data_IF_138647514165
#
_entry.id   IF_138647514165
#
_cell.length_a   1.000
_cell.length_b   1.000
_cell.length_c   1.000
_cell.angle_alpha   90.00
_cell.angle_beta   90.00
_cell.angle_gamma   90.00
#
_symmetry.space_group_name_H-M   'P 1'
#
loop_
_entity.id
_entity.type
_entity.pdbx_description
1 polymer ?
#
# COMPACT_ATOMS: atom_id res chain seq x y z
N UNK A 1 -23.04 -13.70 -29.03
CA UNK A 1 -22.47 -12.89 -27.50
C UNK A 1 -21.16 -13.28 -27.51
N UNK A 2 -20.87 -14.64 -27.68
CA UNK A 2 -19.63 -15.30 -27.75
C UNK A 2 -17.84 -14.42 -28.59
N UNK A 3 -18.80 -14.05 -30.00
CA UNK A 3 -17.55 -13.35 -30.71
C UNK A 3 -17.52 -11.75 -30.29
N UNK A 4 -18.90 -11.70 -29.24
CA UNK A 4 -18.32 -10.04 -28.89
C UNK A 4 -17.53 -10.13 -27.61
N UNK A 5 -17.51 -10.88 -26.58
CA UNK A 5 -17.17 -11.33 -25.43
C UNK A 5 -15.25 -11.51 -25.79
N UNK A 6 -15.35 -12.25 -26.67
CA UNK A 6 -13.63 -12.55 -27.54
C UNK A 6 -13.01 -11.45 -27.76
N UNK A 7 -14.44 -10.80 -28.50
CA UNK A 7 -13.22 -9.02 -29.30
C UNK A 7 -13.34 -8.52 -27.69
N UNK A 8 -14.05 -8.49 -27.12
CA UNK A 8 -13.95 -7.39 -25.98
C UNK A 8 -12.78 -7.66 -25.45
N UNK A 9 -12.43 -8.95 -25.05
CA UNK A 9 -11.36 -9.48 -24.12
C UNK A 9 -10.66 -9.21 -24.63
N UNK A 10 -9.76 -9.38 -26.11
CA UNK A 10 -8.94 -9.09 -26.84
C UNK A 10 -8.55 -7.94 -26.95
N UNK A 11 -9.39 -6.54 -26.93
CA UNK A 11 -9.30 -5.36 -26.98
C UNK A 11 -8.60 -4.70 -26.02
N UNK A 12 -9.44 -5.54 -24.29
CA UNK A 12 -8.93 -5.13 -22.94
C UNK A 12 -7.68 -5.73 -22.79
N UNK A 13 -6.82 -6.86 -23.55
CA UNK A 13 -5.82 -7.14 -23.38
C UNK A 13 -4.97 -6.82 -23.91
N UNK A 14 -4.97 -6.05 -25.09
CA UNK A 14 -4.21 -5.56 -25.76
C UNK A 14 -3.64 -3.80 -25.53
N UNK A 15 -5.30 -3.23 -24.79
CA UNK A 15 -4.56 -2.08 -23.99
C UNK A 15 -3.83 -2.57 -23.02
N UNK A 16 -3.80 -3.21 -22.17
CA UNK A 16 -3.52 -3.32 -20.78
C UNK A 16 -1.59 -3.76 -21.52
N UNK A 17 -1.77 -4.63 -22.27
CA UNK A 17 -0.41 -4.40 -22.56
C UNK A 17 0.21 -3.32 -23.59
N UNK A 18 -0.64 -1.96 -23.67
CA UNK A 18 0.18 -1.30 -24.43
C UNK A 18 0.15 0.15 -23.10
N UNK A 19 -0.37 -0.78 -22.07
CA UNK A 19 0.01 0.74 -20.67
C UNK A 19 0.94 0.04 -20.13
N UNK A 20 1.15 -1.39 -19.88
CA UNK A 20 2.08 -2.19 -19.40
C UNK A 20 3.65 -1.67 -20.44
N UNK A 21 3.33 -1.64 -21.56
CA UNK A 21 4.79 -1.45 -22.16
C UNK A 21 5.25 0.22 -22.41
N UNK A 22 4.16 0.82 -22.46
CA UNK A 22 4.49 2.50 -21.81
C UNK A 22 5.24 2.62 -20.45
N UNK A 23 4.63 1.69 -19.28
CA UNK A 23 5.39 2.15 -17.62
C UNK A 23 6.66 1.31 -17.84
N UNK A 24 6.75 0.39 -18.60
CA UNK A 24 7.83 0.08 -18.62
C UNK A 24 8.90 1.08 -19.26
N UNK A 25 8.72 1.03 -20.31
CA UNK A 25 9.22 1.92 -21.12
C UNK A 25 9.97 3.42 -20.29
N UNK A 26 9.05 4.10 -19.63
CA UNK A 26 9.03 4.90 -18.68
C UNK A 26 9.58 5.02 -17.73
N UNK A 27 9.97 3.54 -16.93
CA UNK A 27 10.21 3.68 -15.91
C UNK A 27 11.67 4.11 -15.23
N UNK A 28 12.48 4.51 -15.86
CA UNK A 28 13.26 5.64 -15.14
C UNK A 28 13.07 6.86 -15.09
N UNK A 29 12.67 7.42 -15.94
CA UNK A 29 11.49 8.83 -15.08
C UNK A 29 10.35 9.06 -14.74
N UNK A 30 9.33 7.72 -14.41
CA UNK A 30 8.25 8.12 -12.97
C UNK A 30 9.06 7.67 -11.69
N UNK A 31 10.27 6.66 -11.93
CA UNK A 31 11.06 6.78 -10.76
C UNK A 31 12.34 7.86 -10.45
N UNK A 32 12.84 8.25 -10.86
CA UNK A 32 13.61 9.46 -10.55
C UNK A 32 12.60 10.63 -10.30
N UNK A 33 11.53 10.68 -10.95
CA UNK A 33 10.49 12.03 -10.55
C UNK A 33 10.27 11.84 -9.53
N UNK A 34 9.83 10.47 -8.98
CA UNK A 34 9.30 10.39 -7.44
C UNK A 34 10.73 10.46 -6.37
N UNK A 35 11.71 9.59 -6.84
CA UNK A 35 12.62 10.25 -6.00
C UNK A 35 13.17 11.75 -5.82
N UNK A 36 12.97 12.55 -6.89
CA UNK A 36 13.61 13.90 -6.97
C UNK A 36 12.25 14.62 -5.66
N UNK A 37 11.01 14.16 -5.76
CA UNK A 37 10.02 14.65 -4.61
C UNK A 37 10.33 14.21 -3.47
N UNK A 38 10.61 12.79 -3.41
CA UNK A 38 10.98 12.69 -1.94
C UNK A 38 12.29 13.62 -1.42
N UNK A 39 12.99 13.51 -2.24
CA UNK A 39 14.34 14.75 -1.98
C UNK A 39 14.00 16.00 -2.00
N UNK A 40 13.22 17.02 -2.34
CA UNK A 40 12.53 17.96 -2.43
C UNK A 40 11.33 18.18 -0.94
N UNK A 41 10.52 17.60 -1.02
CA UNK A 41 9.94 17.15 0.35
C UNK A 41 10.91 17.76 1.58
N UNK A 42 12.04 16.78 2.13
CA UNK A 42 12.90 16.52 3.21
C UNK A 42 13.71 17.75 2.83
N UNK A 43 14.13 18.24 1.63
CA UNK A 43 15.61 19.16 1.57
C UNK A 43 15.70 20.18 2.50
N UNK A 44 15.01 20.45 3.53
CA UNK A 44 15.12 21.55 4.51
C UNK A 44 15.20 20.66 6.05
N UNK A 45 14.84 19.53 5.88
CA UNK A 45 15.04 18.92 7.23
C UNK A 45 16.85 18.08 7.57
N UNK A 46 16.96 18.09 8.97
CA UNK A 46 18.19 17.56 9.34
C UNK A 46 18.58 16.34 8.97
N UNK A 47 16.94 15.09 9.51
CA UNK A 47 17.48 13.65 8.85
C UNK A 47 16.42 13.15 7.56
N UNK A 48 16.17 14.06 6.42
CA UNK A 48 15.81 13.93 5.67
C UNK A 48 14.52 13.36 5.10
N UNK A 49 14.74 11.76 4.47
CA UNK A 49 13.29 11.42 4.57
C UNK A 49 13.02 10.21 5.66
N UNK A 50 14.17 10.20 6.54
CA UNK A 50 14.51 9.06 7.97
C UNK A 50 13.44 10.08 8.79
N UNK A 51 13.05 11.10 8.59
CA UNK A 51 11.73 11.54 9.96
C UNK A 51 10.42 10.51 9.23
N UNK A 52 10.33 10.36 8.24
CA UNK A 52 8.88 9.27 8.01
C UNK A 52 8.82 8.12 8.88
N UNK A 53 10.51 7.31 8.95
CA UNK A 53 10.92 6.23 9.76
C UNK A 53 10.52 6.45 11.43
N UNK A 54 10.89 8.02 11.56
CA UNK A 54 11.33 8.20 13.15
C UNK A 54 10.06 8.81 13.80
N UNK A 55 9.27 8.84 12.79
CA UNK A 55 7.78 9.38 13.40
C UNK A 55 6.76 8.26 13.30
N UNK A 56 7.13 7.18 12.57
CA UNK A 56 6.78 5.70 13.19
C UNK A 56 7.22 5.04 14.13
N UNK A 57 7.97 5.11 14.71
CA UNK A 57 9.16 4.52 15.82
C UNK A 57 8.76 4.86 16.72
N UNK A 58 8.26 6.53 17.34
CA UNK A 58 8.10 7.42 18.23
C UNK A 58 6.43 6.94 18.48
N UNK A 59 5.35 6.48 16.99
CA UNK A 59 4.23 6.25 17.26
C UNK A 59 4.04 4.41 17.92
N UNK A 60 5.45 3.94 17.40
CA UNK A 60 4.50 2.68 17.82
C UNK A 60 5.43 2.16 19.59
N UNK A 61 5.88 3.46 19.53
CA UNK A 61 6.71 3.57 21.08
C UNK A 61 5.49 3.87 22.20
N UNK A 62 5.00 4.76 22.22
CA UNK A 62 4.48 5.22 22.89
C UNK A 62 2.76 4.73 22.22
N UNK A 63 2.23 4.05 21.41
CA UNK A 63 1.17 2.94 21.44
C UNK A 63 1.84 1.59 22.45
N UNK A 64 3.01 1.36 21.81
CA UNK A 64 3.17 0.07 22.77
C UNK A 64 3.30 -0.12 24.10
N UNK A 65 4.01 1.16 24.62
CA UNK A 65 4.03 1.35 26.34
C UNK A 65 2.27 1.96 26.89
N UNK A 66 1.46 1.95 26.02
CA UNK A 66 0.30 2.85 26.33
C UNK A 66 -0.23 1.31 26.24
N UNK A 67 -0.63 0.75 25.30
CA UNK A 67 -1.66 -0.49 25.03
C UNK A 67 -1.11 -1.36 25.61
N UNK A 68 0.36 -1.96 25.58
CA UNK A 68 1.05 -2.80 26.52
C UNK A 68 0.74 -2.73 27.92
N UNK A 69 0.46 -1.37 28.50
CA UNK A 69 -0.37 -1.48 30.06
C UNK A 69 -1.78 -1.75 29.90
N UNK A 70 -2.47 -1.03 29.10
CA UNK A 70 -4.01 -1.69 29.18
C UNK A 70 -4.31 -2.39 29.03
N UNK A 71 -3.87 -3.29 27.78
CA UNK A 71 -4.01 -4.95 27.53
C UNK A 71 -3.13 -5.72 28.52
N UNK A 72 -2.49 -5.30 29.51
CA UNK A 72 -1.87 -6.31 30.68
C UNK A 72 -1.05 -7.68 29.44
N UNK A 73 -0.31 -7.32 28.35
CA UNK A 73 0.17 -8.14 27.76
C UNK A 73 1.46 -9.10 28.61
N UNK A 74 1.63 -10.04 28.26
CA UNK A 74 2.04 -10.84 29.41
C UNK A 74 3.74 -10.75 28.47
N UNK A 75 3.88 -10.63 27.48
CA UNK A 75 5.32 -10.79 26.30
C UNK A 75 5.25 -9.39 25.79
N UNK A 76 5.47 -8.43 26.17
CA UNK A 76 5.73 -7.34 25.48
C UNK A 76 6.84 -6.99 24.43
N UNK A 77 8.49 -8.12 24.24
CA UNK A 77 8.84 -7.90 22.95
C UNK A 77 7.80 -8.53 22.31
N UNK A 78 7.20 -9.74 22.44
CA UNK A 78 6.19 -10.26 21.05
C UNK A 78 5.46 -9.53 20.80
N UNK A 79 4.52 -8.22 21.63
CA UNK A 79 3.31 -7.25 21.53
C UNK A 79 4.14 -5.78 20.49
N UNK A 80 5.62 -5.65 20.79
CA UNK A 80 5.94 -4.22 20.32
C UNK A 80 6.56 -5.09 18.67
N UNK A 81 6.90 -6.25 18.41
CA UNK A 81 7.17 -6.70 17.48
C UNK A 81 6.15 -7.15 16.30
N UNK A 82 4.54 -7.48 16.97
CA UNK A 82 3.17 -7.54 16.28
C UNK A 82 2.80 -6.19 16.04
N UNK A 83 2.68 -4.98 16.77
CA UNK A 83 2.18 -3.58 16.59
C UNK A 83 3.44 -2.64 15.59
N UNK A 84 4.56 -2.92 16.25
CA UNK A 84 5.30 -2.30 14.99
C UNK A 84 5.52 -2.43 14.12
N UNK A 85 5.60 -4.01 13.12
CA UNK A 85 5.19 -4.44 11.99
C UNK A 85 3.92 -4.15 11.60
N UNK A 86 2.85 -4.22 12.40
CA UNK A 86 1.40 -3.90 11.82
C UNK A 86 1.15 -2.25 11.43
N UNK A 87 1.75 -1.50 12.23
CA UNK A 87 1.99 0.23 11.97
C UNK A 87 2.56 0.29 10.80
N UNK A 88 3.84 0.06 10.70
CA UNK A 88 4.28 0.58 9.26
C UNK A 88 3.82 0.52 7.83
N UNK A 89 3.31 -1.12 8.03
CA UNK A 89 2.38 -1.50 7.00
C UNK A 89 1.36 -0.65 6.60
N UNK A 90 0.34 -0.52 8.35
CA UNK A 90 -0.89 0.34 7.85
C UNK A 90 -0.42 1.51 7.59
N UNK A 91 0.13 2.24 8.09
CA UNK A 91 0.61 3.65 8.18
C UNK A 91 1.15 4.11 6.43
N UNK A 92 1.76 2.85 5.57
CA UNK A 92 2.34 3.44 4.39
C UNK A 92 0.79 3.05 3.41
N UNK A 93 -0.06 1.70 3.75
CA UNK A 93 -0.78 2.24 3.36
C UNK A 93 -1.67 2.86 3.30
N UNK A 94 -2.48 3.43 4.45
CA UNK A 94 -3.23 4.60 4.64
C UNK A 94 -2.42 5.64 4.08
N UNK A 95 -1.40 6.18 3.64
CA UNK A 95 -0.85 7.44 2.98
C UNK A 95 -1.21 7.08 2.05
N UNK A 96 -0.96 6.06 0.89
CA UNK A 96 -1.02 5.64 -0.15
C UNK A 96 -2.64 5.54 -1.14
N UNK A 97 -3.05 5.40 -0.32
CA UNK A 97 -4.71 5.46 -0.59
C UNK A 97 -5.25 6.82 0.04
N UNK A 98 -4.75 7.76 1.21
CA UNK A 98 -5.28 8.74 1.30
C UNK A 98 -4.72 10.08 0.22
N UNK A 99 -3.78 9.83 -0.01
CA UNK A 99 -3.24 10.57 -0.90
C UNK A 99 -3.39 10.32 -2.41
N UNK A 100 -4.38 9.17 -2.91
CA UNK A 100 -5.00 8.60 -4.13
C UNK A 100 -5.93 9.48 -4.51
N UNK A 101 -6.85 9.95 -3.72
CA UNK A 101 -8.63 10.11 -4.14
C UNK A 101 -8.35 11.41 -4.45
N UNK A 102 -7.24 12.49 -4.28
CA UNK A 102 -6.93 13.60 -5.18
C UNK A 102 -6.14 14.17 -5.92
N UNK A 103 -5.45 12.69 -6.67
CA UNK A 103 -4.12 12.26 -7.20
C UNK A 103 -4.17 13.39 -8.62
N UNK A 104 -4.96 13.04 -9.34
CA UNK A 104 -5.65 13.72 -10.37
C UNK A 104 -6.23 14.90 -10.67
N UNK A 105 -6.70 15.20 -9.51
CA UNK A 105 -7.23 16.44 -9.94
C UNK A 105 -5.92 17.54 -9.10
N UNK A 106 -5.07 16.92 -7.89
CA UNK A 106 -3.70 17.55 -8.13
C UNK A 106 -2.95 17.82 -8.91
N UNK A 107 -3.37 17.28 -10.27
CA UNK A 107 -2.38 16.99 -11.38
C UNK A 107 -2.96 17.73 -13.08
N UNK A 108 -4.06 17.87 -11.92
CA UNK A 108 -5.09 18.56 -13.08
C UNK A 108 -4.78 19.39 -14.65
N UNK A 109 -3.45 20.48 -14.54
CA UNK A 109 -3.55 21.37 -15.36
C UNK A 109 -2.03 20.30 -15.90
N UNK A 110 -1.51 19.40 -15.72
CA UNK A 110 -0.07 18.53 -16.00
C UNK A 110 -0.82 17.55 -17.14
N UNK A 111 -2.22 16.90 -16.68
CA UNK A 111 -3.32 16.20 -17.75
C UNK A 111 -3.76 16.82 -18.87
N UNK A 112 -4.12 18.01 -18.57
CA UNK A 112 -4.65 19.06 -19.17
C UNK A 112 -3.63 19.64 -20.66
N UNK A 113 -2.12 19.87 -19.79
CA UNK A 113 -1.14 20.29 -20.90
C UNK A 113 -0.23 19.64 -21.44
N UNK A 114 -0.21 18.09 -20.89
CA UNK A 114 0.53 17.34 -21.36
C UNK A 114 -0.12 15.88 -22.24
N UNK A 115 0.28 15.40 -23.05
CA UNK A 115 0.21 13.83 -23.06
C UNK A 115 0.42 12.88 -23.29
N UNK A 116 0.59 13.08 -22.15
CA UNK A 116 1.03 12.02 -21.01
C UNK A 116 0.22 10.85 -20.65
N UNK A 117 0.64 9.56 -20.59
CA UNK A 117 -0.85 8.09 -20.11
C UNK A 117 -0.65 8.43 -18.75
N UNK A 118 -1.88 8.51 -18.02
CA UNK A 118 -2.79 9.14 -16.63
C UNK A 118 -1.65 7.64 -16.20
N UNK A 119 -1.23 6.48 -16.20
CA UNK A 119 -0.70 5.68 -15.77
C UNK A 119 0.56 6.04 -14.88
N UNK A 120 1.40 7.30 -15.97
CA UNK A 120 2.39 7.76 -15.18
C UNK A 120 2.18 8.42 -13.88
N UNK A 121 1.28 9.29 -13.79
CA UNK A 121 0.72 9.96 -12.31
C UNK A 121 1.03 9.13 -11.78
N UNK A 122 0.09 7.59 -11.44
CA UNK A 122 -0.32 6.93 -10.62
C UNK A 122 1.06 5.93 -10.20
N UNK A 123 2.20 5.53 -11.13
CA UNK A 123 3.08 4.98 -11.20
C UNK A 123 4.16 5.60 -10.30
N UNK A 124 4.27 7.24 -10.39
CA UNK A 124 4.88 8.18 -9.81
C UNK A 124 4.77 8.10 -8.61
N UNK A 125 3.43 8.18 -8.10
CA UNK A 125 2.61 8.16 -6.62
C UNK A 125 3.19 6.94 -6.26
N UNK A 126 2.93 5.74 -6.61
CA UNK A 126 2.98 4.70 -6.56
C UNK A 126 4.78 4.15 -5.69
N UNK A 127 5.60 4.50 -7.42
CA UNK A 127 7.05 4.95 -6.65
C UNK A 127 7.81 5.43 -5.37
N UNK A 128 7.05 6.59 -5.05
CA UNK A 128 6.78 7.26 -3.58
C UNK A 128 6.74 6.81 -2.83
N UNK A 129 5.38 6.38 -2.31
CA UNK A 129 4.89 5.61 -1.69
C UNK A 129 5.71 4.26 -1.54
N UNK A 130 6.29 3.74 -2.32
CA UNK A 130 7.37 2.44 -2.33
C UNK A 130 8.38 3.16 -1.58
N UNK A 131 8.90 3.77 -2.09
CA UNK A 131 10.99 4.27 -1.83
C UNK A 131 10.40 5.34 0.17
N UNK A 132 9.60 5.86 0.45
CA UNK A 132 8.79 6.49 1.55
C UNK A 132 8.83 4.93 2.94
N UNK A 133 7.69 4.04 2.11
CA UNK A 133 7.77 3.00 3.29
C UNK A 133 8.79 2.26 3.10
N UNK A 134 9.78 1.40 2.01
CA UNK A 134 10.90 0.75 2.36
C UNK A 134 12.07 1.46 3.57
N UNK A 135 12.08 2.95 3.08
CA UNK A 135 12.82 3.66 4.36
C UNK A 135 12.36 3.60 5.45
N UNK A 136 11.12 3.15 5.72
CA UNK A 136 10.42 3.36 7.29
C UNK A 136 10.63 2.30 7.41
N UNK A 137 9.77 1.10 7.29
CA UNK A 137 10.29 -0.48 7.14
C UNK A 137 11.72 -0.74 7.44
N UNK A 138 12.77 -0.21 7.07
CA UNK A 138 14.36 -0.63 7.64
C UNK A 138 14.44 0.17 8.78
N UNK A 139 14.12 1.21 9.31
CA UNK A 139 14.21 1.72 10.57
C UNK A 139 13.28 1.05 11.56
N UNK A 140 12.22 0.88 11.32
CA UNK A 140 11.57 0.38 12.73
C UNK A 140 12.19 -1.23 12.28
N UNK A 141 12.58 -1.90 11.19
CA UNK A 141 13.37 -3.31 11.78
C UNK A 141 14.77 -2.75 12.35
N UNK A 142 15.27 -2.18 11.74
CA UNK A 142 16.36 -2.14 13.01
C UNK A 142 16.16 -1.74 14.08
N UNK A 143 15.08 -1.09 14.63
CA UNK A 143 14.81 -0.89 16.01
C UNK A 143 14.47 -2.09 16.54
N UNK A 144 13.42 -2.86 15.99
CA UNK A 144 12.76 -4.24 16.41
C UNK A 144 13.97 -5.41 16.29
N UNK A 145 14.64 -5.22 15.92
CA UNK A 145 16.06 -6.42 15.54
C UNK A 145 16.98 -6.23 17.12
N UNK A 146 15.94 -5.27 18.08
CA UNK A 146 16.62 -5.50 19.47
C UNK A 146 16.27 -6.21 20.19
N UNK A 147 14.45 -6.34 19.72
CA UNK A 147 13.62 -7.57 20.40
C UNK A 147 14.07 -9.15 19.71
N UNK A 148 14.18 -9.30 18.55
CA UNK A 148 14.22 -10.29 17.48
C UNK A 148 15.47 -10.27 16.76
N UNK A 149 16.45 -11.00 16.78
CA UNK A 149 17.76 -10.77 16.41
C UNK A 149 17.67 -11.13 14.59
N UNK A 150 17.07 -12.24 14.85
CA UNK A 150 16.36 -13.33 13.24
C UNK A 150 15.58 -12.64 12.32
N UNK A 151 15.23 -11.27 12.71
CA UNK A 151 13.98 -10.03 11.98
C UNK A 151 14.45 -10.18 10.43
N UNK A 152 15.64 -9.61 10.32
CA UNK A 152 16.63 -9.69 9.01
C UNK A 152 16.92 -10.85 7.98
N UNK A 153 16.80 -11.78 8.85
CA UNK A 153 17.47 -13.00 7.90
C UNK A 153 15.60 -13.61 7.43
N UNK A 154 14.63 -13.29 8.81
CA UNK A 154 13.33 -13.76 8.20
C UNK A 154 12.82 -12.78 7.39
N UNK A 155 13.39 -11.52 7.02
CA UNK A 155 12.88 -11.11 6.08
C UNK A 155 13.39 -11.12 4.75
N UNK A 156 14.73 -11.72 4.74
CA UNK A 156 15.09 -12.12 3.46
C UNK A 156 14.43 -13.67 2.56
N UNK A 157 14.64 -14.30 3.53
CA UNK A 157 14.35 -16.07 3.58
C UNK A 157 12.47 -16.04 3.47
N UNK A 158 11.70 -15.09 4.26
CA UNK A 158 10.63 -15.74 4.67
C UNK A 158 9.54 -14.50 4.09
N UNK A 159 10.01 -13.21 4.04
CA UNK A 159 8.55 -12.09 3.31
C UNK A 159 9.49 -11.91 2.45
N UNK A 160 10.01 -12.22 1.58
CA UNK A 160 9.99 -11.79 -0.50
C UNK A 160 8.55 -11.65 -0.75
N UNK A 161 8.03 -13.11 -0.68
CA UNK A 161 6.65 -13.04 -1.32
C UNK A 161 5.69 -12.39 -0.71
N UNK A 162 5.35 -12.65 0.56
CA UNK A 162 4.05 -11.48 0.99
C UNK A 162 4.72 -9.83 0.71
N UNK A 163 5.97 -9.64 0.72
CA UNK A 163 7.20 -8.04 0.43
C UNK A 163 6.35 -7.62 -1.02
N UNK A 164 6.45 -8.40 -1.82
CA UNK A 164 6.10 -8.83 -3.00
C UNK A 164 4.56 -8.10 -3.39
N UNK A 165 3.49 -9.19 -2.32
CA UNK A 165 1.93 -8.99 -2.78
C UNK A 165 1.91 -7.81 -1.96
N UNK A 166 2.95 -6.78 -1.10
CA UNK A 166 2.16 -5.91 0.03
C UNK A 166 2.46 -4.31 -1.15
N UNK A 167 3.75 -4.80 -2.24
CA UNK A 167 4.40 -3.70 -3.18
C UNK A 167 3.21 -4.09 -4.41
N UNK A 168 2.83 -4.63 -4.77
CA UNK A 168 1.64 -4.63 -5.58
C UNK A 168 0.14 -4.13 -5.18
N UNK A 169 0.05 -4.85 -4.16
CA UNK A 169 -1.27 -4.33 -3.11
C UNK A 169 -1.15 -2.47 -3.28
N UNK A 170 -0.59 -1.96 -2.75
CA UNK A 170 -0.16 -0.54 -2.59
C UNK A 170 -0.20 -0.10 -4.01
N UNK A 171 -0.10 -0.83 -5.64
CA UNK A 171 -0.16 0.07 -6.72
C UNK A 171 -1.77 0.17 -6.98
N UNK A 172 -2.48 -1.49 -7.24
CA UNK A 172 -3.64 -1.07 -7.88
C UNK A 172 -5.16 -1.06 -6.77
N UNK A 173 -4.56 -0.56 -5.69
CA UNK A 173 -5.94 -0.31 -4.66
C UNK A 173 -6.10 0.97 -4.51
N UNK A 174 -5.01 1.98 -4.21
CA UNK A 174 -4.55 3.11 -4.93
C UNK A 174 -5.20 3.48 -5.88
N UNK A 175 -4.65 2.91 -6.82
CA UNK A 175 -5.22 3.38 -8.52
C UNK A 175 -6.57 3.13 -8.93
N UNK A 176 -7.33 2.57 -8.14
CA UNK A 176 -8.86 2.05 -7.99
C UNK A 176 -9.43 3.58 -7.34
N UNK A 177 -9.20 3.85 -6.22
CA UNK A 177 -9.43 4.95 -5.59
C UNK A 177 -9.19 6.16 -6.04
N UNK A 178 -7.88 6.21 -6.89
CA UNK A 178 -7.63 7.48 -7.75
C UNK A 178 -8.81 7.46 -8.62
N UNK A 179 -9.49 6.66 -9.21
CA UNK A 179 -10.49 6.20 -10.78
C UNK A 179 -11.65 6.48 -10.12
N UNK A 180 -11.80 6.35 -8.80
CA UNK A 180 -12.99 6.66 -8.23
C UNK A 180 -13.21 8.11 -7.41
N UNK A 181 -12.58 8.68 -7.11
CA UNK A 181 -12.08 9.87 -6.38
C UNK A 181 -12.16 10.94 -7.49
N UNK A 182 -11.41 10.96 -8.99
CA UNK A 182 -11.95 11.07 -10.13
C UNK A 182 -13.34 11.59 -10.24
N UNK A 183 -13.90 10.67 -10.30
CA UNK A 183 -14.79 10.78 -10.45
C UNK A 183 -16.39 11.71 -9.67
N UNK A 184 -15.97 10.80 -8.57
CA UNK A 184 -16.94 11.54 -7.35
C UNK A 184 -15.77 12.16 -6.20
N UNK A 185 -16.03 13.63 -6.26
CA UNK A 185 -14.96 14.34 -4.97
C UNK A 185 -15.54 14.05 -3.95
N UNK A 186 -16.91 13.71 -3.40
CA UNK A 186 -16.99 13.52 -2.05
C UNK A 186 -16.13 12.17 -1.45
N UNK A 187 -15.61 11.72 -2.29
CA UNK A 187 -14.69 10.27 -1.93
C UNK A 187 -13.36 11.42 -1.39
N UNK A 188 -12.73 12.26 -1.42
CA UNK A 188 -11.73 13.10 -1.08
C UNK A 188 -11.72 12.82 0.55
N UNK A 189 -13.00 13.11 1.09
CA UNK A 189 -13.48 13.27 2.10
C UNK A 189 -14.09 12.07 3.39
N UNK A 190 -14.43 10.87 2.34
CA UNK A 190 -15.04 9.81 2.68
C UNK A 190 -13.59 8.59 3.26
N UNK A 191 -12.70 9.05 1.96
CA UNK A 191 -11.67 7.97 2.13
C UNK A 191 -10.78 8.15 3.47
N UNK A 192 -10.29 9.45 4.01
CA UNK A 192 -9.92 9.42 5.30
C UNK A 192 -10.99 8.73 6.65
N UNK A 193 -11.58 8.95 6.40
CA UNK A 193 -12.70 8.86 7.06
C UNK A 193 -13.15 6.89 7.24
N UNK A 194 -13.06 6.60 6.41
CA UNK A 194 -13.00 4.78 5.98
C UNK A 194 -11.75 4.19 6.22
N UNK A 195 -10.70 4.90 6.43
CA UNK A 195 -9.16 4.93 6.07
C UNK A 195 -9.26 4.88 7.65
N UNK A 196 -9.45 5.48 8.37
CA UNK A 196 -9.77 5.48 10.53
C UNK A 196 -10.74 4.33 10.60
N UNK A 197 -11.71 4.11 10.35
CA UNK A 197 -13.05 3.65 10.46
C UNK A 197 -11.98 1.78 10.00
N UNK A 198 -11.18 1.59 9.23
CA UNK A 198 -10.89 0.54 9.03
C UNK A 198 -9.45 0.26 9.76
N UNK A 199 -8.79 1.15 10.16
CA UNK A 199 -7.79 1.07 11.54
C UNK A 199 -8.32 0.49 12.23
N UNK A 200 -9.61 0.72 13.21
CA UNK A 200 -10.16 0.10 14.13
C UNK A 200 -10.49 -0.95 13.97
N UNK A 201 -10.94 -1.39 12.64
CA UNK A 201 -11.67 -2.87 12.48
C UNK A 201 -10.95 -3.40 11.97
N UNK A 202 -9.12 -3.30 12.25
CA UNK A 202 -8.39 -4.18 11.22
C UNK A 202 -7.69 -4.75 12.69
N UNK A 203 -6.99 -5.89 13.17
CA UNK A 203 -6.87 -6.03 14.26
C UNK A 203 -4.98 -5.80 13.66
N UNK A 204 -4.83 -4.78 14.35
CA UNK A 204 -3.52 -3.70 14.01
C UNK A 204 -2.65 -3.13 15.67
N UNK A 205 -3.72 -3.02 16.46
CA UNK A 205 -3.30 -2.53 18.00
C UNK A 205 -3.61 -4.01 18.84
N UNK A 206 -4.21 -4.73 18.25
CA UNK A 206 -4.48 -5.99 19.30
C UNK A 206 -4.62 -7.09 17.95
N UNK A 207 -4.47 -8.77 18.96
CA UNK A 207 -4.66 -9.69 18.16
C UNK A 207 -6.34 -10.01 18.16
N UNK A 208 -6.29 -10.77 16.69
CA UNK A 208 -7.22 -11.28 16.24
C UNK A 208 -8.16 -11.76 16.74
N UNK A 209 -7.85 -12.82 17.75
CA UNK A 209 -8.56 -13.47 18.98
C UNK A 209 -9.43 -12.24 20.07
N UNK A 210 -8.46 -10.95 20.65
CA UNK A 210 -9.30 -9.78 20.95
C UNK A 210 -10.87 -9.22 20.39
N UNK A 211 -10.84 -9.64 18.81
CA UNK A 211 -12.22 -9.37 18.13
C UNK A 211 -13.14 -10.14 18.89
N UNK A 212 -13.15 -11.39 19.56
CA UNK A 212 -14.08 -12.03 19.95
C UNK A 212 -15.13 -12.90 18.98
N UNK A 213 -16.45 -12.39 18.48
CA UNK A 213 -17.47 -12.73 17.55
C UNK A 213 -17.27 -12.08 16.04
N UNK A 214 -16.69 -10.65 16.32
CA UNK A 214 -16.35 -9.97 15.38
C UNK A 214 -14.81 -10.80 14.55
N UNK A 215 -14.54 -11.97 14.85
CA UNK A 215 -13.03 -12.41 13.82
C UNK A 215 -13.87 -12.23 12.58
N UNK A 216 -14.46 -12.64 12.10
CA UNK A 216 -15.14 -12.27 10.47
C UNK A 216 -14.42 -11.27 10.21
N UNK A 217 -14.84 -10.02 10.49
CA UNK A 217 -14.23 -8.73 10.11
C UNK A 217 -13.25 -8.66 9.72
N UNK A 218 -12.05 -9.43 10.20
CA UNK A 218 -10.58 -9.15 10.04
C UNK A 218 -10.64 -10.29 8.81
N UNK A 219 -11.10 -10.96 8.59
CA UNK A 219 -11.19 -12.56 7.75
C UNK A 219 -11.69 -12.16 6.21
N UNK A 220 -12.59 -11.53 6.44
CA UNK A 220 -13.14 -10.83 4.74
C UNK A 220 -12.12 -9.50 4.42
N UNK A 221 -11.61 -8.70 5.29
CA UNK A 221 -10.72 -7.73 5.22
C UNK A 221 -9.53 -8.17 4.53
N UNK A 222 -9.42 -6.94 3.43
CA UNK A 222 -7.90 -7.75 2.42
C UNK A 222 -6.92 -6.75 2.57
N UNK A 223 -7.06 -5.84 3.22
CA UNK A 223 -6.35 -4.94 3.68
C UNK A 223 -5.53 -5.86 5.33
N UNK A 224 -6.30 -6.42 6.52
CA UNK A 224 -5.85 -7.16 7.29
C UNK A 224 -4.99 -8.64 6.34
N UNK A 225 -5.27 -9.32 5.68
CA UNK A 225 -4.91 -10.17 5.18
C UNK A 225 -3.54 -9.81 4.39
N UNK A 226 -3.44 -8.82 3.48
CA UNK A 226 -1.98 -8.48 3.22
C UNK A 226 -1.31 -8.41 4.36
N UNK A 227 -1.61 -7.70 5.18
CA UNK A 227 -0.49 -7.13 7.23
C UNK A 227 -0.54 -8.35 7.46
N UNK A 228 -1.34 -9.50 7.87
CA UNK A 228 -1.05 -10.63 8.89
C UNK A 228 -0.29 -11.61 8.02
N UNK A 229 -0.23 -11.75 6.78
CA UNK A 229 0.77 -12.55 6.27
C UNK A 229 2.28 -12.15 6.10
N UNK A 230 2.39 -10.95 6.27
CA UNK A 230 3.75 -10.37 6.19
C UNK A 230 4.19 -10.75 7.93
N UNK A 231 3.34 -10.15 8.33
CA UNK A 231 3.56 -9.82 9.95
C UNK A 231 3.89 -11.40 10.47
N UNK A 232 3.00 -12.50 10.21
CA UNK A 232 3.44 -14.04 10.29
C UNK A 232 4.63 -14.42 9.87
N UNK A 233 5.21 -14.17 8.84
CA UNK A 233 6.27 -14.62 7.84
C UNK A 233 7.33 -14.16 8.56
N UNK A 234 7.24 -12.73 8.93
CA UNK A 234 8.23 -12.11 9.33
C UNK A 234 8.63 -12.41 10.67
N UNK A 235 7.96 -12.81 12.02
CA UNK A 235 7.65 -13.53 13.23
C UNK A 235 8.09 -14.88 13.42
N UNK A 236 7.70 -15.66 12.24
CA UNK A 236 7.49 -17.02 12.50
C UNK A 236 9.11 -17.38 11.42
N UNK A 237 9.65 -16.50 10.74
CA UNK A 237 10.81 -17.51 9.71
C UNK A 237 10.02 -18.26 8.70
N UNK A 238 8.62 -18.34 8.15
CA UNK A 238 8.01 -19.47 7.75
C UNK A 238 7.27 -18.88 6.51
N UNK A 239 7.64 -19.28 5.34
CA UNK A 239 6.45 -18.66 4.11
C UNK A 239 4.91 -18.92 4.07
N UNK A 240 3.76 -18.52 4.37
CA UNK A 240 2.54 -18.83 4.40
C UNK A 240 2.45 -19.23 2.91
N UNK A 241 2.97 -19.91 2.01
CA UNK A 241 2.82 -20.24 1.17
C UNK A 241 1.08 -20.12 0.64
N UNK A 242 0.35 -21.20 0.82
CA UNK A 242 -1.30 -21.14 0.23
C UNK A 242 -1.82 -19.43 0.69
N UNK A 243 -1.79 -19.25 1.57
CA UNK A 243 -1.95 -17.68 1.64
C UNK A 243 -1.39 -16.47 0.96
N UNK A 244 -0.24 -16.60 0.70
CA UNK A 244 0.52 -15.53 -0.36
C UNK A 244 0.08 -15.92 -1.44
N UNK A 245 -0.12 -17.01 -2.18
CA UNK A 245 -0.67 -17.73 -3.26
C UNK A 245 -1.89 -16.99 -3.48
N UNK A 246 -2.61 -16.95 -2.66
CA UNK A 246 -4.34 -16.61 -2.83
C UNK A 246 -4.08 -15.27 -3.07
N UNK A 247 -3.19 -14.64 -2.03
CA UNK A 247 -3.05 -12.68 -2.17
C UNK A 247 -2.57 -12.78 -3.17
N UNK A 248 -1.45 -13.55 -4.20
CA UNK A 248 -1.15 -13.00 -5.35
C UNK A 248 -2.04 -12.98 -6.27
N UNK A 249 -3.54 -13.87 -6.61
CA UNK A 249 -4.05 -14.26 -7.12
C UNK A 249 -5.63 -12.94 -7.28
N UNK A 250 -5.38 -12.49 -5.85
CA UNK A 250 -6.04 -10.95 -5.64
C UNK A 250 -5.31 -10.03 -6.08
N UNK A 251 -4.12 -9.64 -5.99
CA UNK A 251 -3.60 -8.98 -6.51
C UNK A 251 -3.31 -9.43 -8.06
N UNK A 252 -3.16 -9.54 -8.75
CA UNK A 252 -3.17 -10.17 -10.44
C UNK A 252 -4.87 -9.52 -10.98
N UNK A 253 -5.63 -10.17 -10.12
CA UNK A 253 -7.65 -9.57 -10.61
C UNK A 253 -7.37 -8.55 -10.41
N UNK A 254 -7.12 -7.84 -9.09
CA UNK A 254 -7.33 -6.45 -8.60
C UNK A 254 -6.19 -5.50 -9.91
N UNK A 255 -5.43 -5.46 -10.38
CA UNK A 255 -4.32 -5.38 -11.21
C UNK A 255 -5.15 -4.97 -12.32
N UNK A 256 -5.67 -6.20 -13.25
CA UNK A 256 -6.22 -6.34 -14.56
C UNK A 256 -7.58 -5.52 -14.69
N UNK A 257 -7.87 -5.17 -12.76
CA UNK A 257 -9.26 -4.62 -13.43
C UNK A 257 -8.73 -3.17 -13.09
N UNK A 258 -8.12 -2.84 -12.42
CA UNK A 258 -7.25 -1.34 -12.01
C UNK A 258 -7.14 -0.83 -13.33
N UNK A 259 -6.35 -1.51 -14.20
CA UNK A 259 -5.62 -1.27 -15.29
C UNK A 259 -6.40 -0.81 -16.44
N UNK A 260 -7.58 -2.13 -16.51
CA UNK A 260 -8.52 -2.20 -17.51
C UNK A 260 -9.59 -0.68 -17.51
N UNK A 261 -10.05 -0.47 -16.31
CA UNK A 261 -10.74 0.66 -16.12
C UNK A 261 -9.81 2.03 -16.05
N UNK A 262 -8.89 2.13 -15.77
CA UNK A 262 -7.90 3.54 -16.31
C UNK A 262 -7.92 3.38 -17.55
N UNK A 263 -7.72 2.36 -18.74
CA UNK A 263 -7.44 2.49 -20.18
C UNK A 263 -9.05 3.04 -20.16
N UNK A 264 -10.11 2.63 -19.94
CA UNK A 264 -11.60 2.79 -20.50
C UNK A 264 -11.72 4.27 -19.94
N UNK A 265 -11.32 4.69 -19.13
CA UNK A 265 -11.46 6.10 -18.45
C UNK A 265 -10.24 7.43 -19.18
N UNK A 266 -9.43 6.71 -19.77
CA UNK A 266 -8.18 7.60 -19.79
C UNK A 266 -8.50 9.05 -20.73
N UNK A 267 -9.33 8.45 -21.73
CA UNK A 267 -10.31 9.69 -22.94
C UNK A 267 -10.80 10.89 -22.00
N UNK A 268 -11.58 10.52 -20.90
CA UNK A 268 -12.57 11.08 -20.39
C UNK A 268 -12.06 11.90 -19.14
N UNK A 269 -10.66 11.50 -18.55
CA UNK A 269 -10.48 12.08 -17.89
C UNK A 269 -9.61 13.80 -17.52
N UNK A 270 -9.22 14.14 -18.62
CA UNK A 270 -9.58 15.60 -18.55
C UNK A 270 -10.71 16.23 -18.63
N UNK A 271 -11.57 15.39 -19.19
CA UNK A 271 -12.98 16.28 -18.77
C UNK A 271 -13.91 15.94 -17.26
N UNK A 272 -13.16 14.93 -16.65
CA UNK A 272 -13.89 14.69 -14.97
C UNK A 272 -13.34 15.46 -14.10
N UNK A 273 -11.47 16.09 -13.99
CA UNK A 273 -11.00 16.45 -13.12
C UNK A 273 -10.90 18.29 -13.64
#
# INVERSE_FOLDING_TARGET
MVQLIRLLVFIMTFSIFNSCSYAWALRRVWWFTATARSKARFSRTFLGSFWLGLSNLFSIAILAVVYGTVFKVTNFNAYVLYLGTGMVLWNSLSMAIGSSATLFEGNAQHIHNTNLHPIFYSLEEWAFQVQTFLQSLFLVLLALSYYEHRIFLNLITACWLPLFNYIVFLFWLPLLVCLLGARFRDLYQMVPILMQLMFLLSPILFKKQALGTLQWTADFNPIYRVLSIFRHSLSSGQVLWQQSFMMLIINVIGLCVALAWLNRERGKLPFLI
#
